data_IF_815293111958
#
_entry.id   IF_815293111958
#
_cell.length_a   1.000
_cell.length_b   1.000
_cell.length_c   1.000
_cell.angle_alpha   90.00
_cell.angle_beta   90.00
_cell.angle_gamma   90.00
#
_symmetry.space_group_name_H-M   'P 1'
#
loop_
_entity.id
_entity.type
_entity.pdbx_description
1 polymer ?
#
# COMPACT_ATOMS: atom_id res chain seq x y z
N UNK A 1 -4.39 -13.04 -29.51
CA UNK A 1 -4.18 -12.05 -28.29
C UNK A 1 -3.48 -13.28 -27.16
N UNK A 2 -1.93 -13.63 -27.23
CA UNK A 2 -1.28 -14.36 -26.47
C UNK A 2 0.36 -13.72 -26.54
N UNK A 3 0.66 -12.58 -27.34
CA UNK A 3 1.93 -11.80 -27.49
C UNK A 3 1.86 -10.77 -26.65
N UNK A 4 1.17 -10.32 -25.68
CA UNK A 4 1.61 -8.96 -24.65
C UNK A 4 2.24 -9.67 -23.38
N UNK A 5 2.29 -11.43 -22.53
CA UNK A 5 2.67 -11.62 -21.62
C UNK A 5 4.13 -12.32 -21.70
N UNK A 6 4.92 -11.68 -22.83
CA UNK A 6 6.09 -12.25 -23.09
C UNK A 6 6.72 -11.62 -21.41
N UNK A 7 6.86 -11.86 -20.51
CA UNK A 7 7.59 -11.96 -18.98
C UNK A 7 8.92 -11.47 -19.17
N UNK A 8 8.84 -10.36 -19.92
CA UNK A 8 10.75 -10.12 -20.21
C UNK A 8 11.27 -9.84 -18.79
N UNK A 9 12.07 -11.02 -18.42
CA UNK A 9 12.63 -11.00 -17.38
C UNK A 9 13.65 -9.31 -16.95
N UNK A 10 13.78 -8.59 -18.03
CA UNK A 10 14.93 -7.04 -17.93
C UNK A 10 13.33 -6.34 -17.68
N UNK A 11 12.45 -6.34 -17.95
CA UNK A 11 11.38 -5.74 -17.26
C UNK A 11 10.92 -6.23 -15.70
N UNK A 12 11.18 -7.11 -15.15
CA UNK A 12 11.29 -7.40 -13.98
C UNK A 12 12.45 -7.29 -13.50
N UNK A 13 13.47 -7.34 -13.74
CA UNK A 13 15.20 -7.04 -13.48
C UNK A 13 15.14 -5.24 -13.07
N UNK A 14 14.27 -4.46 -13.86
CA UNK A 14 13.96 -3.08 -13.86
C UNK A 14 13.24 -2.52 -12.75
N UNK A 15 11.84 -3.07 -12.37
CA UNK A 15 10.59 -3.37 -11.50
C UNK A 15 11.83 -3.57 -10.39
N UNK A 16 12.68 -4.64 -9.84
CA UNK A 16 13.38 -5.15 -8.73
C UNK A 16 14.32 -4.02 -8.40
N UNK A 17 15.29 -3.46 -9.14
CA UNK A 17 16.37 -2.46 -9.17
C UNK A 17 15.35 -1.32 -8.90
N UNK A 18 14.28 -0.52 -8.95
CA UNK A 18 13.65 0.88 -8.62
C UNK A 18 12.99 0.27 -7.38
N UNK A 19 13.05 -0.80 -6.95
CA UNK A 19 12.00 -1.46 -5.56
C UNK A 19 13.37 -1.29 -4.61
N UNK A 20 14.48 -1.55 -4.82
CA UNK A 20 16.04 -1.50 -4.27
C UNK A 20 16.04 0.16 -4.37
N UNK A 21 16.26 1.03 -4.98
CA UNK A 21 16.43 2.03 -5.44
C UNK A 21 15.49 2.90 -4.45
N UNK A 22 14.01 2.87 -4.09
CA UNK A 22 12.89 3.61 -3.42
C UNK A 22 13.66 3.05 -2.10
N UNK A 23 14.00 2.22 -1.62
CA UNK A 23 14.31 1.23 -0.36
C UNK A 23 15.62 2.20 0.34
N UNK A 24 16.45 2.53 -0.48
CA UNK A 24 17.49 3.24 -0.16
C UNK A 24 17.44 4.69 -0.19
N UNK A 25 16.49 5.12 -1.20
CA UNK A 25 16.09 6.56 -0.49
C UNK A 25 15.18 6.63 0.70
N UNK A 26 14.31 5.77 1.01
CA UNK A 26 13.58 6.39 2.09
C UNK A 26 14.52 6.17 3.44
N UNK A 27 15.57 4.91 3.46
CA UNK A 27 16.26 5.10 4.34
C UNK A 27 17.00 6.05 4.53
N UNK A 28 17.49 7.06 3.22
CA UNK A 28 18.33 8.41 3.87
C UNK A 28 17.26 9.33 4.02
N UNK A 29 15.97 9.38 3.68
CA UNK A 29 14.78 10.19 3.93
C UNK A 29 14.92 10.37 5.34
N UNK A 30 14.55 9.43 6.16
CA UNK A 30 14.25 8.98 7.42
C UNK A 30 15.59 9.90 7.76
N UNK A 31 16.93 9.81 7.77
CA UNK A 31 17.67 10.52 7.83
C UNK A 31 17.52 12.02 8.36
N UNK A 32 17.13 12.58 7.14
CA UNK A 32 16.25 14.06 7.01
C UNK A 32 15.41 14.16 8.21
N UNK A 33 14.44 13.30 8.23
CA UNK A 33 13.34 13.12 8.67
C UNK A 33 13.84 13.80 10.30
N UNK A 34 15.10 12.84 10.76
CA UNK A 34 15.61 12.89 12.55
C UNK A 34 15.26 14.77 12.73
N UNK A 35 15.41 15.63 11.95
CA UNK A 35 15.74 16.64 12.30
C UNK A 35 14.36 17.54 12.43
N UNK A 36 13.37 16.98 12.08
CA UNK A 36 12.24 17.67 12.18
C UNK A 36 11.26 17.77 13.40
N UNK A 37 10.42 18.35 14.16
CA UNK A 37 10.08 18.68 15.14
C UNK A 37 8.67 17.40 15.05
N UNK A 38 8.30 16.92 16.24
CA UNK A 38 7.49 15.71 16.31
C UNK A 38 5.60 15.94 15.77
N UNK A 39 5.54 17.28 15.82
CA UNK A 39 4.46 17.90 15.55
C UNK A 39 4.52 17.92 13.63
N UNK A 40 5.73 18.06 13.40
CA UNK A 40 5.85 18.11 11.91
C UNK A 40 5.66 16.90 11.00
N UNK A 41 7.01 15.84 12.13
CA UNK A 41 6.95 14.17 11.61
C UNK A 41 5.22 14.06 11.50
N UNK A 42 4.79 14.04 12.16
CA UNK A 42 3.36 13.40 12.78
C UNK A 42 2.19 14.10 11.40
N UNK A 43 2.60 15.45 10.74
CA UNK A 43 1.48 15.56 9.73
C UNK A 43 2.09 15.11 8.12
N UNK A 44 3.55 15.17 8.18
CA UNK A 44 4.21 14.38 7.09
C UNK A 44 3.68 12.91 7.02
N UNK A 45 4.11 12.34 7.98
CA UNK A 45 3.81 10.99 7.55
C UNK A 45 2.65 10.57 7.87
N UNK A 46 1.39 11.18 8.19
CA UNK A 46 0.05 11.30 7.68
C UNK A 46 -0.37 11.41 6.28
N UNK A 47 0.28 12.64 5.70
CA UNK A 47 1.00 12.70 4.60
C UNK A 47 0.62 12.13 3.34
N UNK A 48 2.26 11.19 3.98
CA UNK A 48 2.85 10.31 3.13
C UNK A 48 1.72 8.92 3.01
N UNK A 49 1.14 8.10 3.84
CA UNK A 49 0.32 7.37 4.30
C UNK A 49 -0.78 7.52 3.15
N UNK A 50 -1.73 8.61 3.40
CA UNK A 50 -2.68 9.14 2.60
C UNK A 50 -2.18 9.15 1.38
N UNK A 51 -1.37 9.66 0.42
CA UNK A 51 -0.95 10.32 -0.75
C UNK A 51 -0.52 8.39 -1.31
N UNK A 52 -0.36 7.67 -0.35
CA UNK A 52 0.15 6.57 -1.24
C UNK A 52 -1.24 5.53 -1.48
N UNK A 53 -1.96 5.76 -0.19
CA UNK A 53 -3.43 4.83 -0.45
C UNK A 53 -4.40 5.37 -1.40
N UNK A 54 -4.23 7.09 -1.44
CA UNK A 54 -5.05 7.56 -2.44
C UNK A 54 -4.46 7.12 -3.89
N UNK A 55 -3.41 7.64 -4.24
CA UNK A 55 -2.65 7.06 -5.34
C UNK A 55 -2.52 5.44 -6.13
N UNK A 56 -2.99 4.43 -4.94
CA UNK A 56 -2.65 3.30 -5.33
C UNK A 56 -4.30 2.92 -5.16
N UNK A 57 -5.34 3.47 -4.76
CA UNK A 57 -6.84 3.42 -5.03
C UNK A 57 -7.16 4.02 -6.01
N UNK A 58 -6.39 5.20 -6.56
CA UNK A 58 -6.99 5.65 -7.86
C UNK A 58 -6.24 5.13 -9.00
N UNK A 59 -5.32 4.85 -8.74
CA UNK A 59 -4.81 3.75 -9.63
C UNK A 59 -5.74 2.21 -9.97
N UNK A 60 -6.44 1.72 -8.92
CA UNK A 60 -6.83 0.90 -8.85
C UNK A 60 -8.23 1.41 -9.50
N UNK A 61 -9.22 2.04 -9.26
CA UNK A 61 -10.00 2.77 -10.51
C UNK A 61 -9.89 3.47 -11.19
N UNK A 62 -8.85 4.10 -11.94
CA UNK A 62 -8.61 4.46 -13.62
C UNK A 62 -8.45 3.63 -14.48
N UNK A 63 -7.66 2.63 -13.63
CA UNK A 63 -7.19 1.32 -14.79
C UNK A 63 -7.54 0.16 -14.66
N UNK A 64 -8.11 -0.36 -13.47
CA UNK A 64 -8.80 -1.80 -13.66
C UNK A 64 -10.21 -1.79 -14.06
N UNK A 65 -11.00 -0.64 -13.60
CA UNK A 65 -11.82 -0.56 -14.09
C UNK A 65 -12.48 -0.36 -15.61
N UNK A 66 -11.76 0.19 -16.69
CA UNK A 66 -12.08 0.56 -17.76
C UNK A 66 -11.69 -0.90 -18.72
N UNK A 67 -10.78 -1.48 -18.12
CA UNK A 67 -10.08 -2.62 -18.26
C UNK A 67 -11.03 -4.16 -18.37
N UNK A 68 -11.57 -4.26 -17.28
CA UNK A 68 -12.83 -5.15 -16.83
C UNK A 68 -14.13 -5.16 -17.39
N UNK A 69 -14.28 -3.52 -17.79
CA UNK A 69 -15.34 -3.27 -18.91
C UNK A 69 -15.12 -3.75 -20.09
N UNK A 70 -13.62 -3.12 -20.56
CA UNK A 70 -13.64 -3.68 -22.02
C UNK A 70 -13.62 -5.14 -22.41
N UNK A 71 -12.40 -5.83 -21.56
CA UNK A 71 -13.05 -7.32 -21.21
C UNK A 71 -14.16 -8.26 -21.29
N UNK A 72 -14.78 -7.87 -20.71
CA UNK A 72 -16.47 -7.96 -21.00
C UNK A 72 -16.86 -8.07 -22.14
N UNK A 73 -16.45 -7.00 -22.92
CA UNK A 73 -17.33 -6.45 -24.30
C UNK A 73 -16.70 -7.32 -25.22
N UNK A 74 -15.61 -8.00 -25.26
CA UNK A 74 -15.25 -9.14 -26.16
C UNK A 74 -15.73 -10.59 -26.28
N UNK A 75 -16.51 -10.88 -25.20
CA UNK A 75 -16.84 -11.84 -25.27
C UNK A 75 -18.52 -12.31 -26.22
N UNK A 76 -18.36 -12.40 -27.36
CA UNK A 76 -19.56 -12.62 -28.03
C UNK A 76 -20.90 -13.04 -27.12
N UNK A 77 -21.73 -12.75 -26.55
CA UNK A 77 -22.78 -13.35 -26.06
C UNK A 77 -24.42 -11.76 -25.09
N UNK A 78 -25.05 -11.43 -26.00
CA UNK A 78 -26.07 -10.83 -25.71
C UNK A 78 -26.07 -9.50 -24.57
N UNK A 79 -26.30 -8.05 -25.08
CA UNK A 79 -26.23 -7.59 -24.36
C UNK A 79 -27.41 -6.56 -23.95
N UNK A 80 -28.13 -6.23 -22.45
CA UNK A 80 -29.08 -6.00 -22.14
C UNK A 80 -28.62 -5.29 -20.43
N UNK A 81 -27.98 -6.62 -19.81
CA UNK A 81 -27.83 -6.40 -17.90
C UNK A 81 -26.74 -6.26 -17.53
N UNK A 82 -25.97 -7.13 -18.19
CA UNK A 82 -24.31 -6.95 -17.26
C UNK A 82 -23.26 -5.59 -17.10
N UNK A 83 -23.83 -4.99 -18.10
CA UNK A 83 -22.69 -3.98 -18.14
C UNK A 83 -23.06 -2.73 -16.84
N UNK A 84 -24.81 -3.09 -16.45
CA UNK A 84 -25.35 -2.17 -15.70
C UNK A 84 -24.27 -2.53 -14.05
N UNK A 85 -24.64 -3.76 -13.67
CA UNK A 85 -23.90 -4.44 -12.73
C UNK A 85 -22.38 -3.83 -12.13
N UNK A 86 -21.43 -3.72 -13.57
CA UNK A 86 -20.21 -3.33 -12.79
C UNK A 86 -20.12 -2.23 -12.38
N UNK A 87 -21.01 -1.32 -13.09
CA UNK A 87 -20.61 0.21 -12.35
C UNK A 87 -21.53 0.11 -11.35
N UNK A 88 -22.00 -0.35 -10.60
CA UNK A 88 -23.08 -0.60 -9.24
C UNK A 88 -22.10 -1.11 -8.45
N UNK A 89 -21.16 -2.48 -8.64
CA UNK A 89 -20.40 -3.10 -8.06
C UNK A 89 -19.36 -2.33 -7.78
N UNK A 90 -18.55 -1.25 -8.91
CA UNK A 90 -17.66 -0.17 -8.48
C UNK A 90 -17.79 0.47 -7.39
N UNK A 91 -19.30 1.00 -7.49
CA UNK A 91 -19.45 2.87 -6.67
C UNK A 91 -19.65 1.75 -5.06
N UNK A 92 -20.77 0.76 -5.53
CA UNK A 92 -20.60 -0.15 -4.55
C UNK A 92 -19.21 -0.24 -3.22
N UNK A 93 -18.61 -0.80 -3.90
CA UNK A 93 -16.76 -1.12 -3.58
C UNK A 93 -16.33 -0.03 -2.83
N UNK A 94 -16.94 1.53 -3.33
CA UNK A 94 -16.23 2.76 -3.20
C UNK A 94 -16.64 3.18 -1.44
N UNK A 95 -18.38 2.36 -1.95
CA UNK A 95 -19.28 2.97 -0.47
C UNK A 95 -19.01 2.10 0.68
N UNK A 96 -18.31 1.10 0.22
CA UNK A 96 -17.79 -0.38 1.54
C UNK A 96 -16.73 0.09 1.63
N UNK A 97 -15.67 0.60 1.34
CA UNK A 97 -14.40 1.47 1.57
C UNK A 97 -14.25 1.77 2.54
N UNK A 98 -15.39 2.83 2.39
CA UNK A 98 -15.70 4.51 2.97
C UNK A 98 -16.51 4.07 4.35
N UNK A 99 -17.14 2.87 4.27
CA UNK A 99 -18.18 2.69 5.47
C UNK A 99 -16.83 2.08 6.41
N UNK A 100 -16.27 1.03 6.18
CA UNK A 100 -15.48 0.02 6.60
C UNK A 100 -14.31 1.07 7.28
N UNK A 101 -13.68 2.42 6.86
CA UNK A 101 -12.89 2.93 7.57
C UNK A 101 -13.78 3.88 8.71
N UNK A 102 -14.73 4.39 7.99
CA UNK A 102 -15.80 5.28 9.09
C UNK A 102 -16.10 4.11 10.48
N UNK A 103 -16.27 3.07 10.00
CA UNK A 103 -16.52 1.83 11.15
C UNK A 103 -15.47 1.80 12.07
N UNK A 104 -14.26 1.36 11.49
CA UNK A 104 -12.73 1.41 12.34
C UNK A 104 -12.53 2.97 13.39
N UNK A 105 -12.72 3.93 12.97
CA UNK A 105 -12.66 5.12 13.31
C UNK A 105 -13.89 5.51 14.70
N UNK A 106 -15.19 4.79 14.56
CA UNK A 106 -16.16 4.68 15.05
C UNK A 106 -16.22 3.79 16.49
N UNK A 107 -15.94 2.42 15.98
CA UNK A 107 -15.07 1.95 17.12
C UNK A 107 -13.80 2.23 18.14
N UNK A 108 -13.15 2.86 17.33
CA UNK A 108 -11.73 3.29 18.53
C UNK A 108 -12.03 4.85 18.78
N UNK A 109 -13.26 5.39 18.25
CA UNK A 109 -13.42 6.58 19.32
C UNK A 109 -15.29 5.45 20.72
N UNK A 110 -15.25 4.90 19.96
CA UNK A 110 -16.12 4.06 21.04
C UNK A 110 -15.19 3.40 22.19
N UNK A 111 -14.37 2.93 21.56
CA UNK A 111 -13.09 2.20 22.47
C UNK A 111 -12.57 3.22 23.94
N UNK A 112 -12.47 4.64 22.99
CA UNK A 112 -11.91 6.04 23.99
C UNK A 112 -13.21 6.10 24.93
N UNK A 113 -14.15 6.24 24.23
CA UNK A 113 -15.46 6.79 25.06
C UNK A 113 -15.43 6.35 26.63
N UNK A 114 -15.32 5.10 26.06
CA UNK A 114 -16.00 4.07 27.16
C UNK A 114 -15.25 3.55 28.36
N UNK A 115 -13.91 4.93 28.74
CA UNK A 115 -13.39 5.16 29.47
C UNK A 115 -12.89 3.79 30.55
N UNK A 116 -12.29 2.95 29.38
CA UNK A 116 -11.23 1.95 29.31
C UNK A 116 -10.24 2.63 29.40
N UNK A 117 -10.08 3.12 31.27
CA UNK A 117 -8.39 3.93 31.51
C UNK A 117 -7.55 2.57 30.91
N UNK A 118 -6.89 2.70 29.80
CA UNK A 118 -5.91 1.89 29.71
C UNK A 118 -4.61 2.93 29.78
N UNK A 119 -4.82 2.96 31.34
CA UNK A 119 -3.53 2.75 31.41
C UNK A 119 -2.30 2.95 30.67
N UNK A 120 -1.52 3.47 30.09
CA UNK A 120 0.14 3.72 29.44
C UNK A 120 0.66 2.04 30.43
N UNK A 121 0.10 1.06 30.11
CA UNK A 121 0.93 0.30 29.43
C UNK A 121 0.66 0.62 27.74
N UNK A 122 2.02 1.28 27.42
CA UNK A 122 2.36 1.05 26.21
C UNK A 122 1.65 -0.27 25.85
N UNK A 123 1.40 -0.74 24.11
CA UNK A 123 1.22 -2.06 23.94
C UNK A 123 3.13 -2.21 23.55
N UNK A 124 3.75 -2.54 24.65
CA UNK A 124 4.17 -3.70 25.16
C UNK A 124 3.13 -4.43 24.59
N UNK A 125 3.05 -4.88 23.04
CA UNK A 125 3.36 -6.20 22.92
C UNK A 125 3.92 -6.69 24.12
N UNK A 126 3.30 -7.07 25.26
CA UNK A 126 3.64 -8.77 26.01
C UNK A 126 3.75 -9.42 25.24
N UNK A 127 5.57 -9.72 24.03
CA UNK A 127 6.75 -10.44 24.38
C UNK A 127 6.04 -11.24 25.57
N UNK A 128 4.90 -12.53 25.59
CA UNK A 128 4.44 -13.36 25.67
C UNK A 128 5.79 -14.06 25.03
N UNK A 129 6.54 -14.65 26.01
CA UNK A 129 8.08 -14.93 25.31
C UNK A 129 7.79 -15.98 24.49
N UNK A 130 7.70 -15.33 22.73
CA UNK A 130 7.35 -15.46 21.69
C UNK A 130 8.65 -14.57 21.12
N UNK A 131 9.70 -15.26 21.49
CA UNK A 131 10.68 -14.51 20.19
C UNK A 131 9.88 -15.32 18.83
N UNK A 132 9.02 -13.92 18.39
CA UNK A 132 8.87 -14.28 17.19
C UNK A 132 9.96 -14.00 16.01
N UNK A 133 10.84 -15.50 15.97
CA UNK A 133 12.19 -15.50 15.49
C UNK A 133 12.29 -13.66 14.62
N UNK A 134 13.27 -13.22 14.90
CA UNK A 134 13.86 -12.31 13.85
C UNK A 134 13.96 -12.36 12.54
N UNK A 135 14.24 -13.38 11.92
CA UNK A 135 14.28 -14.08 10.58
C UNK A 135 12.42 -13.63 10.21
N UNK A 136 11.64 -13.77 10.67
CA UNK A 136 9.90 -13.47 10.09
C UNK A 136 9.45 -12.07 9.95
N UNK A 137 10.01 -11.40 10.78
CA UNK A 137 10.27 -9.64 10.15
C UNK A 137 11.06 -9.30 9.07
N UNK A 138 12.57 -10.39 8.80
CA UNK A 138 13.12 -10.04 8.17
C UNK A 138 12.61 -10.96 6.69
N UNK A 139 12.15 -11.58 6.87
CA UNK A 139 11.23 -12.70 5.98
C UNK A 139 9.59 -11.43 5.26
N UNK A 140 9.15 -11.40 6.22
CA UNK A 140 8.01 -10.39 5.59
C UNK A 140 8.35 -9.26 4.98
N UNK A 141 9.93 -8.77 5.73
CA UNK A 141 10.15 -7.45 4.58
C UNK A 141 10.75 -7.82 3.51
N UNK A 142 11.26 -8.63 3.42
CA UNK A 142 11.94 -9.13 1.99
C UNK A 142 10.70 -9.65 0.74
N UNK A 143 9.38 -9.89 1.11
CA UNK A 143 8.35 -10.54 0.83
C UNK A 143 8.02 -9.87 0.17
N UNK A 144 7.45 -8.59 1.27
CA UNK A 144 6.87 -6.92 0.95
C UNK A 144 7.85 -6.34 -0.56
N UNK A 145 9.04 -6.44 -0.37
CA UNK A 145 9.79 -5.64 -1.49
C UNK A 145 9.77 -6.49 -2.65
N UNK A 146 9.31 -7.66 -2.46
CA UNK A 146 9.61 -8.30 -3.74
C UNK A 146 8.20 -8.14 -4.49
N UNK A 147 7.38 -8.61 -3.73
CA UNK A 147 5.61 -7.85 -4.20
C UNK A 147 5.81 -6.54 -4.80
N UNK A 148 6.18 -5.50 -3.78
CA UNK A 148 6.17 -4.08 -4.25
C UNK A 148 7.35 -3.93 -5.87
N UNK A 149 8.29 -4.90 -5.89
CA UNK A 149 8.84 -5.09 -6.77
C UNK A 149 8.17 -5.75 -8.14
N UNK A 150 7.66 -6.61 -7.93
CA UNK A 150 6.97 -7.36 -9.12
C UNK A 150 5.83 -6.49 -9.63
N UNK A 151 5.26 -5.29 -8.63
CA UNK A 151 4.26 -4.87 -8.93
C UNK A 151 4.65 -3.47 -9.91
N UNK A 152 5.64 -2.92 -9.33
CA UNK A 152 6.39 -2.03 -10.02
C UNK A 152 7.12 -2.41 -11.47
N UNK A 153 7.45 -3.57 -11.99
CA UNK A 153 7.90 -4.26 -12.93
C UNK A 153 6.69 -4.34 -13.88
N UNK A 154 5.47 -4.75 -13.21
CA UNK A 154 4.28 -4.87 -14.04
C UNK A 154 3.70 -3.76 -14.51
N UNK A 155 3.74 -2.77 -13.62
CA UNK A 155 3.24 -1.59 -14.06
C UNK A 155 4.09 -0.82 -15.67
N UNK A 156 5.21 -1.40 -15.46
CA UNK A 156 6.30 -0.26 -16.31
C UNK A 156 6.33 -1.53 -17.97
N UNK A 157 5.43 -2.57 -17.49
CA UNK A 157 5.48 -3.08 -18.99
C UNK A 157 3.93 -2.82 -19.53
N UNK A 158 3.09 -2.29 -18.57
CA UNK A 158 1.97 -1.39 -19.63
C UNK A 158 2.10 0.21 -19.83
N UNK A 159 2.98 0.95 -19.44
CA UNK A 159 2.98 2.16 -19.21
C UNK A 159 4.22 2.73 -18.46
N UNK A 160 5.18 3.75 -18.98
CA UNK A 160 6.00 4.32 -18.09
C UNK A 160 5.52 4.96 -17.50
N UNK A 161 4.04 6.10 -17.54
CA UNK A 161 3.68 6.75 -16.44
C UNK A 161 3.06 5.47 -15.42
N UNK A 162 2.42 4.64 -15.56
CA UNK A 162 2.08 3.95 -14.67
C UNK A 162 2.64 3.35 -13.98
N UNK A 163 3.95 3.16 -14.09
CA UNK A 163 5.23 2.51 -13.66
C UNK A 163 5.75 3.70 -12.76
N UNK A 164 6.17 4.62 -12.83
CA UNK A 164 6.40 5.74 -12.44
C UNK A 164 5.49 6.28 -11.21
N UNK A 165 4.07 5.94 -11.68
CA UNK A 165 2.88 6.31 -10.22
C UNK A 165 2.88 5.46 -9.38
N UNK A 166 3.06 3.79 -9.51
CA UNK A 166 3.11 3.00 -8.77
C UNK A 166 4.53 3.07 -8.14
N UNK A 167 5.73 3.16 -8.84
CA UNK A 167 6.99 3.28 -7.70
C UNK A 167 6.94 4.34 -7.05
N UNK A 168 5.81 5.76 -6.95
CA UNK A 168 6.29 6.78 -6.26
C UNK A 168 4.77 6.45 -5.30
N UNK A 169 4.17 5.59 -5.21
CA UNK A 169 3.10 4.85 -4.58
C UNK A 169 3.64 4.24 -3.21
N UNK A 170 4.65 3.74 -3.97
CA UNK A 170 5.55 2.46 -3.24
C UNK A 170 6.37 3.63 -2.48
N UNK A 171 7.50 4.37 -3.12
CA UNK A 171 7.84 5.14 -2.16
C UNK A 171 7.45 5.76 -0.72
N UNK A 172 5.94 6.07 -1.10
CA UNK A 172 5.55 6.96 -0.17
C UNK A 172 4.58 6.06 1.02
N UNK A 173 4.62 4.77 0.94
CA UNK A 173 4.08 3.61 2.08
C UNK A 173 4.99 3.51 2.50
N UNK A 174 6.51 3.29 1.78
CA UNK A 174 7.96 2.83 2.91
C UNK A 174 8.45 3.60 3.97
N UNK A 175 8.15 4.95 3.14
CA UNK A 175 8.71 6.45 4.08
C UNK A 175 7.70 5.95 5.51
N UNK A 176 7.08 6.16 5.75
CA UNK A 176 6.15 5.51 6.99
C UNK A 176 6.76 4.15 7.60
N UNK A 177 6.57 3.04 6.69
CA UNK A 177 6.97 1.93 7.17
C UNK A 177 8.63 1.82 8.26
N UNK A 178 9.31 2.47 7.53
CA UNK A 178 10.59 2.31 7.81
C UNK A 178 10.78 3.58 9.32
N UNK A 179 10.17 4.36 9.23
CA UNK A 179 10.30 5.36 10.50
C UNK A 179 9.58 4.66 11.58
N UNK A 180 8.53 3.74 11.53
CA UNK A 180 8.05 2.71 12.36
C UNK A 180 8.91 1.95 12.76
N UNK A 181 9.88 1.10 12.25
CA UNK A 181 10.78 0.18 12.54
C UNK A 181 12.04 0.56 13.29
N UNK A 182 12.68 2.13 12.65
CA UNK A 182 13.70 2.55 13.88
C UNK A 182 13.32 2.62 14.88
N UNK A 183 11.79 3.50 15.02
CA UNK A 183 11.37 3.17 16.53
C UNK A 183 11.67 2.25 17.53
N UNK A 184 11.38 1.09 17.28
CA UNK A 184 11.08 -0.27 17.17
C UNK A 184 12.63 -0.48 17.78
N UNK A 185 13.49 -0.38 17.22
CA UNK A 185 15.12 -1.03 17.17
C UNK A 185 15.88 0.02 18.03
N UNK A 186 15.44 1.08 18.33
CA UNK A 186 15.80 2.23 19.26
C UNK A 186 15.33 1.91 20.65
N UNK A 187 14.70 0.68 21.16
CA UNK A 187 13.97 0.76 21.94
C UNK A 187 14.33 -0.76 22.57
N UNK A 188 15.36 -1.31 22.02
CA UNK A 188 15.79 -2.71 22.24
C UNK A 188 17.28 -2.50 22.46
#
# INVERSE_FOLDING_TARGET
MLHRFSVNFKLLGIGLLFVTLIKMCAVVGIDIMRHLTKNTYNQIITLFVSFAVGSLSGSSFYHLLPQAHADLMDENREPMHSSLHLEHISILGVYAFFFCVKLIKIIFEIRKAHGICVHDHSIEFRAANRQSPRWMIVFGDGLHNLIDGISIGAAFVESIHSGLSISLAVLCEEFPHESGKKFWFNRI
#
